data_IF_334130713650
#
_entry.id   IF_334130713650
#
_cell.length_a   1.000
_cell.length_b   1.000
_cell.length_c   1.000
_cell.angle_alpha   90.00
_cell.angle_beta   90.00
_cell.angle_gamma   90.00
#
_symmetry.space_group_name_H-M   'P 1'
#
loop_
_entity.id
_entity.type
_entity.pdbx_description
1 polymer ?
#
# COMPACT_ATOMS: atom_id res chain seq x y z
N UNK A 1 -8.10 21.57 -42.31
CA UNK A 1 -8.87 21.17 -40.81
C UNK A 1 -7.82 19.81 -40.06
N UNK A 2 -7.69 20.98 -38.95
CA UNK A 2 -6.81 20.08 -38.16
C UNK A 2 -7.40 19.49 -37.06
N UNK A 3 -7.18 18.46 -36.98
CA UNK A 3 -7.63 17.02 -35.87
C UNK A 3 -7.00 17.03 -35.05
N UNK A 4 -7.85 16.58 -33.64
CA UNK A 4 -7.04 17.37 -32.07
C UNK A 4 -6.58 15.79 -32.36
N UNK A 5 -4.85 16.19 -31.73
CA UNK A 5 -4.17 15.30 -31.29
C UNK A 5 -4.73 14.36 -29.99
N UNK A 6 -4.82 13.23 -30.29
CA UNK A 6 -5.46 12.64 -28.88
C UNK A 6 -4.37 12.42 -28.49
N UNK A 7 -4.20 12.84 -26.97
CA UNK A 7 -3.04 13.36 -25.82
C UNK A 7 -2.70 11.95 -25.68
N UNK A 8 -1.86 11.10 -25.57
CA UNK A 8 -1.10 9.78 -25.56
C UNK A 8 -1.27 9.83 -24.20
N UNK A 9 -1.56 8.54 -23.41
CA UNK A 9 -2.22 8.14 -22.29
C UNK A 9 -0.61 7.90 -21.59
N UNK A 10 -0.90 8.45 -20.34
CA UNK A 10 -0.02 8.29 -19.68
C UNK A 10 0.93 7.40 -18.89
N UNK A 11 2.29 7.88 -19.20
CA UNK A 11 3.54 6.20 -18.92
C UNK A 11 2.44 5.67 -18.18
N UNK A 12 2.63 4.39 -18.24
CA UNK A 12 2.15 2.80 -17.27
C UNK A 12 3.70 2.97 -16.22
N UNK A 13 3.49 3.82 -14.99
CA UNK A 13 4.57 4.10 -13.83
C UNK A 13 4.45 2.45 -12.78
N UNK A 14 5.39 1.59 -13.41
CA UNK A 14 5.83 -0.01 -12.87
C UNK A 14 5.74 0.62 -11.66
N UNK A 15 6.64 1.09 -11.06
CA UNK A 15 6.47 1.78 -9.46
C UNK A 15 5.47 1.76 -8.60
N UNK A 16 4.01 1.79 -9.33
CA UNK A 16 2.78 2.01 -8.55
C UNK A 16 2.75 0.65 -8.80
N UNK A 17 2.54 -0.42 -9.22
CA UNK A 17 2.17 -1.45 -9.44
C UNK A 17 2.11 -2.34 -7.98
N UNK A 18 0.86 -2.71 -7.67
CA UNK A 18 0.83 -3.06 -6.55
C UNK A 18 0.95 -2.60 -4.99
N UNK A 19 0.48 -1.00 -5.35
CA UNK A 19 0.64 -0.21 -4.37
C UNK A 19 -0.95 0.69 -4.69
N UNK A 20 -1.43 1.02 -3.63
CA UNK A 20 -2.84 1.92 -3.57
C UNK A 20 -2.53 2.96 -2.95
N UNK A 21 -3.27 4.28 -3.63
CA UNK A 21 -3.29 5.61 -2.80
C UNK A 21 -4.22 5.21 -1.39
N UNK A 22 -3.85 6.30 -0.35
CA UNK A 22 -4.62 6.33 1.21
C UNK A 22 -6.19 6.09 0.60
N UNK A 23 -6.64 7.13 -0.32
CA UNK A 23 -7.80 7.43 -0.58
C UNK A 23 -8.30 5.73 -1.18
N UNK A 24 -7.62 5.07 -2.08
CA UNK A 24 -8.65 3.68 -2.38
C UNK A 24 -8.23 2.95 -1.55
N UNK A 25 -7.32 2.99 -0.52
CA UNK A 25 -7.30 1.68 0.48
C UNK A 25 -7.88 2.47 1.55
N UNK A 26 -8.63 3.20 1.37
CA UNK A 26 -9.83 3.71 2.99
C UNK A 26 -11.15 3.06 2.47
N UNK A 27 -11.45 3.53 1.30
CA UNK A 27 -12.59 2.83 0.24
C UNK A 27 -12.67 1.55 0.09
N UNK A 28 -11.51 0.93 0.23
CA UNK A 28 -11.10 -0.81 0.10
C UNK A 28 -11.85 -1.30 1.11
N UNK A 29 -11.19 -0.09 2.67
CA UNK A 29 -11.56 -1.13 4.22
C UNK A 29 -12.38 -0.14 4.58
N UNK A 30 -13.51 -0.01 3.68
CA UNK A 30 -14.70 0.72 4.60
C UNK A 30 -14.44 2.26 5.38
N UNK A 31 -12.92 2.70 5.54
CA UNK A 31 -12.10 3.55 6.20
C UNK A 31 -12.21 5.13 6.24
N UNK A 32 -12.02 5.99 6.54
CA UNK A 32 -11.93 7.69 6.38
C UNK A 32 -10.33 7.68 5.98
N UNK A 33 -10.15 8.41 5.34
CA UNK A 33 -8.35 9.09 5.10
C UNK A 33 -7.89 9.15 6.59
N UNK A 34 -8.68 10.02 7.22
CA UNK A 34 -7.71 10.03 8.98
C UNK A 34 -7.88 8.91 9.38
N UNK A 35 -8.73 8.12 9.48
CA UNK A 35 -8.08 6.46 10.01
C UNK A 35 -7.13 6.31 9.81
N UNK A 36 -6.98 5.76 7.99
CA UNK A 36 -6.07 5.41 7.70
C UNK A 36 -4.43 6.39 8.02
N UNK A 37 -4.48 7.42 8.02
CA UNK A 37 -3.42 8.13 8.31
C UNK A 37 -2.70 7.68 9.61
N UNK A 38 -3.73 7.74 10.58
CA UNK A 38 -3.41 7.15 12.00
C UNK A 38 -3.21 5.59 12.12
N UNK A 39 -3.79 4.78 11.32
CA UNK A 39 -2.98 3.46 11.13
C UNK A 39 -1.35 3.60 10.73
N UNK A 40 -1.27 4.88 9.94
CA UNK A 40 0.26 4.96 9.00
C UNK A 40 0.97 5.11 10.07
N UNK A 41 0.82 6.11 10.65
CA UNK A 41 1.54 7.04 11.92
C UNK A 41 1.84 5.97 13.05
N UNK A 42 0.90 5.24 13.19
CA UNK A 42 0.69 3.68 14.32
C UNK A 42 1.36 2.68 13.74
N UNK A 43 1.98 2.54 13.23
CA UNK A 43 2.78 1.45 11.89
C UNK A 43 2.25 0.24 11.94
N UNK A 44 -0.29 0.56 12.07
CA UNK A 44 -0.77 -0.66 11.95
C UNK A 44 -0.29 -1.19 10.31
N UNK A 45 -0.33 0.13 9.79
CA UNK A 45 -0.21 -0.39 7.65
C UNK A 45 0.98 0.01 7.44
N UNK A 46 1.46 -0.72 6.34
CA UNK A 46 2.82 -1.12 6.14
C UNK A 46 2.49 0.56 4.76
N UNK A 47 3.67 1.32 4.68
CA UNK A 47 3.30 2.30 3.73
C UNK A 47 4.76 2.50 2.89
N UNK A 48 5.11 2.87 1.93
CA UNK A 48 5.78 3.39 0.72
C UNK A 48 5.45 4.53 0.40
N UNK A 49 7.15 5.39 0.09
CA UNK A 49 6.64 6.58 -0.61
C UNK A 49 7.55 6.48 -1.87
N UNK A 50 6.20 6.80 -2.82
CA UNK A 50 6.95 6.81 -4.40
C UNK A 50 6.42 8.25 -4.62
N UNK A 51 7.87 8.53 -5.18
CA UNK A 51 7.81 9.93 -5.69
C UNK A 51 7.05 11.04 -4.91
N UNK A 52 7.69 10.84 -4.05
CA UNK A 52 6.58 11.72 -2.70
C UNK A 52 5.44 11.52 -1.89
N UNK A 53 4.63 10.72 -2.81
CA UNK A 53 3.23 10.24 -2.61
C UNK A 53 3.83 9.39 -1.37
N UNK A 54 2.83 8.97 -0.30
CA UNK A 54 2.49 7.97 0.26
C UNK A 54 1.43 6.88 -0.24
N UNK A 55 1.70 6.00 -0.22
CA UNK A 55 1.34 4.34 -0.96
C UNK A 55 1.43 3.45 0.04
N UNK A 56 0.31 2.28 -0.09
CA UNK A 56 0.02 1.28 0.61
C UNK A 56 0.13 0.14 -0.14
N UNK A 57 0.93 -0.60 0.30
CA UNK A 57 1.02 -1.94 -0.86
C UNK A 57 -0.29 -3.17 -0.56
N UNK A 58 -0.16 -3.32 -1.84
CA UNK A 58 -1.55 -4.68 -1.88
C UNK A 58 -1.10 -6.10 -1.38
N UNK A 59 -0.13 -6.04 -1.71
CA UNK A 59 0.61 -7.56 -0.97
C UNK A 59 0.35 -7.95 0.40
N UNK A 60 -0.19 -9.09 0.86
CA UNK A 60 -0.45 -9.44 1.94
C UNK A 60 0.88 -8.98 3.07
N UNK A 61 0.56 -8.56 3.91
CA UNK A 61 1.89 -8.31 5.08
C UNK A 61 1.78 -9.81 5.59
N UNK A 62 2.48 -10.77 4.39
CA UNK A 62 2.32 -12.17 5.05
C UNK A 62 3.89 -12.12 5.63
N UNK A 63 4.20 -11.77 7.03
CA UNK A 63 4.76 -11.93 8.16
C UNK A 63 4.52 -12.04 9.69
N UNK A 64 3.31 -13.16 9.43
CA UNK A 64 3.03 -13.83 10.53
C UNK A 64 4.46 -15.32 10.97
N UNK A 65 4.90 -14.53 11.28
CA UNK A 65 6.35 -15.63 11.61
C UNK A 65 6.19 -15.06 13.01
N UNK A 66 4.53 -15.64 14.06
CA UNK A 66 4.05 -16.27 15.15
C UNK A 66 4.60 -17.64 14.92
N UNK A 67 5.96 -18.06 14.91
CA UNK A 67 6.61 -19.18 15.12
C UNK A 67 7.29 -18.69 16.56
N UNK A 68 7.13 -18.18 17.68
CA UNK A 68 7.21 -18.45 18.74
C UNK A 68 7.11 -19.63 19.71
N UNK A 69 7.50 -20.97 19.07
CA UNK A 69 7.56 -22.24 19.55
C UNK A 69 8.38 -22.21 20.50
N UNK A 70 8.59 -21.69 21.69
CA UNK A 70 9.69 -22.08 23.08
C UNK A 70 10.54 -23.27 22.33
N UNK A 71 11.75 -23.05 22.03
CA UNK A 71 12.75 -24.56 22.91
C UNK A 71 12.76 -24.75 24.29
N UNK A 72 11.90 -25.94 24.45
CA UNK A 72 12.12 -26.78 25.52
C UNK A 72 13.20 -27.67 25.20
N UNK A 73 14.10 -27.38 25.46
CA UNK A 73 15.10 -28.81 25.48
C UNK A 73 14.52 -29.14 27.45
N UNK A 74 14.09 -30.47 27.70
CA UNK A 74 14.28 -31.18 28.35
C UNK A 74 14.05 -32.46 28.36
N UNK A 75 15.29 -33.53 28.22
CA UNK A 75 15.25 -35.10 28.54
C UNK A 75 16.41 -35.73 28.04
#
# INVERSE_FOLDING_TARGET
>A
MSAPMRTPPPPRDDSLRGTLTIEAYARRQGLTQREVRQMLGTGKVPFVQVRGQIRVPIAPATDTGSDSASESTDR
#
